data_IF_272668466773
#
_entry.id   IF_272668466773
#
_cell.length_a   1.000
_cell.length_b   1.000
_cell.length_c   1.000
_cell.angle_alpha   90.00
_cell.angle_beta   90.00
_cell.angle_gamma   90.00
#
_symmetry.space_group_name_H-M   'P 1'
#
loop_
_entity.id
_entity.type
_entity.pdbx_description
1 polymer ?
#
# COMPACT_ATOMS: atom_id res chain seq x y z
N UNK A 1 -10.59 57.67 13.21
CA UNK A 1 -10.91 58.85 12.47
C UNK A 1 -11.14 58.80 11.08
N UNK A 2 -12.17 59.08 10.30
CA UNK A 2 -12.46 59.63 9.52
C UNK A 2 -12.65 58.42 8.24
N UNK A 3 -13.35 57.56 7.40
CA UNK A 3 -14.37 57.39 6.63
C UNK A 3 -13.64 56.95 5.38
N UNK A 4 -14.22 56.52 4.46
CA UNK A 4 -15.93 56.06 3.79
C UNK A 4 -15.76 55.13 2.68
N UNK A 5 -16.98 54.89 2.36
CA UNK A 5 -17.27 53.63 1.56
C UNK A 5 -17.37 54.67 0.38
N UNK A 6 -17.71 53.66 -0.84
CA UNK A 6 -18.70 53.86 -1.17
C UNK A 6 -19.33 52.33 -2.30
N UNK A 7 -21.01 52.44 -2.23
CA UNK A 7 -21.93 51.41 -3.14
C UNK A 7 -22.05 52.02 -4.91
N UNK A 8 -22.58 50.78 -5.60
CA UNK A 8 -23.46 51.25 -7.14
C UNK A 8 -23.22 50.01 -7.23
N UNK A 9 -24.87 48.97 -6.82
CA UNK A 9 -26.08 49.40 -7.79
C UNK A 9 -26.05 49.67 -8.90
N UNK A 10 -26.33 48.49 -10.06
CA UNK A 10 -27.17 48.93 -11.10
C UNK A 10 -27.78 47.17 -12.14
N UNK A 11 -29.11 47.55 -11.96
CA UNK A 11 -29.84 46.38 -12.53
C UNK A 11 -30.91 47.45 -13.55
N UNK A 12 -31.86 46.92 -14.00
CA UNK A 12 -32.04 45.96 -15.19
C UNK A 12 -32.09 46.58 -17.41
N UNK A 13 -32.96 45.73 -17.34
CA UNK A 13 -33.95 45.11 -17.98
C UNK A 13 -33.99 43.72 -18.49
N UNK A 14 -35.08 43.23 -18.37
CA UNK A 14 -36.73 43.14 -18.93
C UNK A 14 -36.65 42.09 -20.23
N UNK A 15 -37.49 41.16 -20.55
CA UNK A 15 -37.93 40.82 -22.24
C UNK A 15 -38.56 39.14 -21.61
N UNK A 16 -39.67 38.92 -21.31
CA UNK A 16 -41.30 39.41 -21.64
C UNK A 16 -41.24 38.40 -23.15
N UNK A 17 -41.61 37.23 -23.41
CA UNK A 17 -41.96 36.58 -24.32
C UNK A 17 -43.05 35.27 -23.73
N UNK A 18 -44.54 35.37 -23.96
CA UNK A 18 -45.70 34.29 -24.11
C UNK A 18 -46.14 34.94 -25.09
N UNK A 19 -46.38 33.79 -26.25
CA UNK A 19 -47.94 33.13 -25.95
C UNK A 19 -47.91 32.05 -26.86
N UNK A 20 -49.17 31.19 -27.54
CA UNK A 20 -50.24 31.73 -27.28
C UNK A 20 -51.13 30.44 -26.51
N UNK A 21 -52.39 30.08 -26.36
CA UNK A 21 -53.24 29.00 -26.16
C UNK A 21 -54.05 29.25 -27.65
N UNK A 22 -54.61 27.67 -28.29
CA UNK A 22 -55.52 28.22 -29.17
C UNK A 22 -56.25 26.92 -29.37
N UNK A 23 -57.63 26.31 -29.32
CA UNK A 23 -58.46 25.44 -29.11
C UNK A 23 -58.37 24.63 -30.48
N UNK A 24 -59.21 23.23 -30.00
CA UNK A 24 -60.28 23.13 -30.98
C UNK A 24 -60.29 21.22 -30.33
N UNK A 25 -61.90 20.96 -30.15
CA UNK A 25 -62.23 20.03 -30.19
C UNK A 25 -62.61 19.33 -31.80
N UNK A 26 -62.17 17.76 -32.03
CA UNK A 26 -63.36 17.23 -32.64
C UNK A 26 -63.09 15.63 -32.23
N UNK A 27 -64.62 15.26 -32.28
CA UNK A 27 -65.37 14.02 -31.58
C UNK A 27 -64.89 13.20 -33.10
N UNK A 28 -64.42 11.93 -33.10
CA UNK A 28 -63.95 10.56 -33.58
C UNK A 28 -65.07 9.27 -32.91
N UNK A 29 -66.29 9.02 -33.17
CA UNK A 29 -66.49 7.96 -32.17
C UNK A 29 -65.93 7.02 -33.46
N UNK A 30 -65.04 5.57 -32.76
CA UNK A 30 -65.80 4.47 -33.58
C UNK A 30 -65.03 3.42 -32.36
N UNK A 31 -66.40 2.66 -31.93
CA UNK A 31 -66.50 0.99 -31.29
C UNK A 31 -65.59 0.18 -32.05
N UNK A 32 -65.19 -0.03 -31.35
CA UNK A 32 -64.59 -1.96 -31.21
C UNK A 32 -64.63 -1.86 -29.66
N UNK A 33 -65.62 -3.21 -29.34
CA UNK A 33 -65.22 -4.08 -27.84
C UNK A 33 -64.70 -5.19 -28.49
N UNK A 34 -63.77 -5.62 -28.07
CA UNK A 34 -63.52 -6.96 -27.26
C UNK A 34 -62.53 -6.86 -26.14
N UNK A 35 -63.49 -7.87 -25.15
CA UNK A 35 -62.93 -8.47 -23.61
C UNK A 35 -61.72 -8.29 -23.10
N UNK A 36 -61.34 -8.15 -22.11
CA UNK A 36 -60.14 -7.80 -20.76
C UNK A 36 -59.74 -9.06 -20.66
N UNK A 37 -58.00 -9.13 -20.68
CA UNK A 37 -56.71 -9.67 -20.38
C UNK A 37 -56.31 -8.74 -19.15
N UNK A 38 -56.21 -9.55 -17.64
CA UNK A 38 -55.73 -9.17 -16.59
C UNK A 38 -54.53 -7.97 -16.84
N UNK A 39 -55.12 -7.30 -15.89
CA UNK A 39 -54.16 -6.24 -15.45
C UNK A 39 -53.41 -6.99 -13.65
N UNK A 40 -52.38 -6.81 -14.02
CA UNK A 40 -51.46 -6.56 -12.49
C UNK A 40 -50.04 -6.63 -12.79
N UNK A 41 -50.02 -5.54 -13.75
CA UNK A 41 -49.12 -4.70 -13.89
C UNK A 41 -49.78 -3.57 -12.65
N UNK A 42 -48.52 -3.80 -11.60
CA UNK A 42 -48.75 -2.83 -10.26
C UNK A 42 -47.09 -2.46 -11.25
N UNK A 43 -47.72 -1.19 -11.60
CA UNK A 43 -47.51 0.42 -11.55
C UNK A 43 -46.65 0.82 -10.27
N UNK A 44 -45.47 0.42 -9.93
CA UNK A 44 -44.65 1.39 -8.57
C UNK A 44 -45.32 2.69 -9.21
N UNK A 45 -45.91 3.83 -8.46
CA UNK A 45 -45.87 5.12 -8.67
C UNK A 45 -44.40 5.31 -7.88
N UNK A 46 -43.86 5.66 -8.46
CA UNK A 46 -42.02 6.03 -7.80
C UNK A 46 -42.66 7.60 -7.29
N UNK A 47 -43.37 7.60 -6.19
CA UNK A 47 -43.69 8.89 -5.83
C UNK A 47 -42.19 9.53 -5.15
N UNK A 48 -41.59 10.91 -6.41
CA UNK A 48 -40.90 11.41 -5.70
C UNK A 48 -41.36 12.62 -4.96
N UNK A 49 -40.80 11.98 -3.53
CA UNK A 49 -40.94 12.84 -2.33
C UNK A 49 -39.99 13.57 -2.25
N UNK A 50 -40.63 15.05 -2.71
CA UNK A 50 -39.48 16.17 -2.25
C UNK A 50 -39.08 16.32 -1.02
N UNK A 51 -37.68 15.74 -0.83
CA UNK A 51 -37.09 15.93 0.55
C UNK A 51 -36.75 17.47 0.67
N UNK A 52 -37.41 18.07 2.20
CA UNK A 52 -37.52 18.97 2.38
C UNK A 52 -35.80 19.94 2.70
N UNK A 53 -35.44 20.75 1.82
CA UNK A 53 -33.92 21.01 2.64
C UNK A 53 -33.98 21.37 4.17
N UNK A 54 -32.57 20.92 4.22
CA UNK A 54 -32.63 20.02 5.06
C UNK A 54 -32.47 21.71 6.45
N UNK A 55 -32.60 21.63 7.90
CA UNK A 55 -33.13 22.27 8.27
C UNK A 55 -31.58 22.73 8.81
N UNK A 56 -31.58 24.06 9.45
CA UNK A 56 -30.24 24.40 10.36
C UNK A 56 -29.82 23.22 10.93
N UNK A 57 -30.57 23.04 12.05
CA UNK A 57 -30.13 21.71 12.72
C UNK A 57 -29.49 20.19 12.33
N UNK A 58 -30.02 19.66 11.04
CA UNK A 58 -30.08 18.61 10.22
C UNK A 58 -28.64 18.92 9.32
N UNK A 59 -28.37 20.12 9.12
CA UNK A 59 -27.24 20.46 8.47
C UNK A 59 -26.16 20.49 9.33
N UNK A 60 -26.37 20.61 10.62
CA UNK A 60 -25.46 20.93 11.99
C UNK A 60 -24.83 19.46 12.41
N UNK A 61 -25.87 18.49 12.23
CA UNK A 61 -26.28 17.07 12.48
C UNK A 61 -25.08 16.48 11.46
N UNK A 62 -25.06 16.55 9.86
CA UNK A 62 -24.12 16.15 9.20
C UNK A 62 -22.93 16.23 9.38
N UNK A 63 -22.61 17.88 9.52
CA UNK A 63 -21.26 18.39 9.48
C UNK A 63 -20.78 17.71 10.96
N UNK A 64 -21.35 17.09 11.77
CA UNK A 64 -20.87 16.66 13.26
C UNK A 64 -20.70 15.30 12.96
N UNK A 65 -22.18 14.78 11.96
CA UNK A 65 -21.09 13.15 11.68
C UNK A 65 -19.80 13.19 10.76
N UNK A 66 -19.89 13.58 10.10
CA UNK A 66 -18.33 14.25 8.75
C UNK A 66 -17.44 13.99 9.97
N UNK A 67 -17.38 15.27 11.14
CA UNK A 67 -16.55 15.52 11.75
C UNK A 67 -16.16 14.07 12.60
N UNK A 68 -17.40 12.95 12.90
CA UNK A 68 -16.96 11.77 13.58
C UNK A 68 -15.95 10.75 13.01
N UNK A 69 -16.60 10.76 11.61
CA UNK A 69 -16.30 9.74 10.61
C UNK A 69 -14.50 10.60 10.34
N UNK A 70 -14.05 11.40 10.28
CA UNK A 70 -12.78 12.28 10.07
C UNK A 70 -12.13 11.48 11.73
N UNK A 71 -12.86 11.87 12.65
CA UNK A 71 -11.82 11.81 13.61
C UNK A 71 -11.61 10.16 13.79
N UNK A 72 -12.73 9.54 13.89
CA UNK A 72 -12.65 7.98 13.62
C UNK A 72 -11.10 7.22 12.76
N UNK A 73 -11.22 8.31 11.45
CA UNK A 73 -10.07 7.90 10.73
C UNK A 73 -8.92 7.79 11.55
N UNK A 74 -8.49 9.39 11.69
CA UNK A 74 -7.43 9.47 12.64
C UNK A 74 -7.01 8.66 13.74
N UNK A 75 -7.97 8.20 14.61
CA UNK A 75 -7.95 7.17 15.83
C UNK A 75 -7.56 6.04 15.04
N UNK A 76 -8.18 5.63 13.82
CA UNK A 76 -7.77 4.16 13.23
C UNK A 76 -6.34 4.66 12.87
N UNK A 77 -5.88 5.43 12.14
CA UNK A 77 -4.10 6.15 11.69
C UNK A 77 -3.39 5.74 13.03
N UNK A 78 -3.90 6.65 13.53
CA UNK A 78 -2.65 6.59 15.32
C UNK A 78 -2.50 5.64 15.61
N UNK A 79 -3.65 4.78 15.60
CA UNK A 79 -3.61 2.86 16.36
C UNK A 79 -2.61 2.03 15.54
N UNK A 80 -2.40 2.41 14.11
CA UNK A 80 -1.84 1.69 12.79
C UNK A 80 -0.52 2.17 13.46
N UNK A 81 0.55 3.37 13.76
CA UNK A 81 0.95 4.11 13.94
C UNK A 81 1.88 3.50 15.23
N UNK A 82 1.14 3.42 16.39
CA UNK A 82 1.33 3.01 17.59
C UNK A 82 1.90 1.16 17.61
N UNK A 83 1.27 0.61 17.00
CA UNK A 83 1.75 -0.51 16.49
C UNK A 83 2.93 -1.41 15.84
N UNK A 84 3.05 0.27 15.06
CA UNK A 84 4.46 -0.13 13.90
C UNK A 84 5.81 0.58 14.59
N UNK A 85 5.47 1.47 15.57
CA UNK A 85 6.49 1.66 16.71
C UNK A 85 6.75 1.11 17.26
N UNK A 86 5.56 0.48 18.82
CA UNK A 86 6.09 -1.15 19.38
C UNK A 86 6.86 -2.15 19.10
N UNK A 87 6.53 -2.10 17.74
CA UNK A 87 6.85 -3.62 17.26
C UNK A 87 8.26 -3.62 16.97
N UNK A 88 8.39 -1.96 16.10
CA UNK A 88 9.90 -1.49 16.43
C UNK A 88 10.99 -1.64 17.60
N UNK A 89 10.34 -1.61 19.00
CA UNK A 89 10.76 -1.27 19.59
C UNK A 89 11.01 -2.63 19.99
N UNK A 90 9.88 -3.44 20.08
CA UNK A 90 10.40 -5.08 20.53
C UNK A 90 11.39 -5.65 19.88
N UNK A 91 11.77 -5.07 18.25
CA UNK A 91 12.50 -5.84 17.63
C UNK A 91 14.21 -5.10 18.20
N UNK A 92 14.36 -3.75 18.27
CA UNK A 92 15.70 -2.91 19.20
C UNK A 92 15.77 -4.04 20.30
N UNK A 93 14.56 -4.13 21.04
CA UNK A 93 15.13 -5.16 22.23
C UNK A 93 15.76 -6.61 22.41
N UNK A 94 14.88 -7.18 21.42
CA UNK A 94 15.60 -8.91 20.98
C UNK A 94 16.90 -8.71 20.44
N UNK A 95 17.48 -7.39 19.34
CA UNK A 95 18.39 -6.97 18.70
C UNK A 95 19.78 -7.30 20.07
N UNK A 96 19.34 -6.56 20.94
CA UNK A 96 20.34 -5.92 22.27
C UNK A 96 20.30 -7.65 23.15
N UNK A 97 19.28 -8.14 23.04
CA UNK A 97 19.64 -9.36 24.14
C UNK A 97 20.12 -10.57 23.46
N UNK A 98 19.87 -10.95 21.87
CA UNK A 98 20.60 -12.14 21.52
C UNK A 98 22.05 -11.54 21.49
N UNK A 99 22.26 -9.91 21.19
CA UNK A 99 24.06 -9.75 21.27
C UNK A 99 24.66 -9.78 22.90
N UNK A 100 23.82 -9.68 23.31
CA UNK A 100 24.48 -10.05 24.97
C UNK A 100 24.48 -11.74 25.41
N UNK A 101 23.62 -12.95 24.85
CA UNK A 101 23.83 -13.76 24.78
C UNK A 101 24.78 -14.54 23.96
N UNK A 102 25.43 -13.96 22.87
CA UNK A 102 26.34 -14.44 22.62
C UNK A 102 27.49 -14.37 22.76
N UNK A 103 28.00 -13.18 23.87
CA UNK A 103 28.95 -12.94 24.53
C UNK A 103 29.34 -13.55 25.66
N UNK A 104 28.30 -14.57 26.01
CA UNK A 104 28.03 -15.51 27.41
C UNK A 104 28.55 -17.03 27.31
N UNK A 105 28.97 -17.29 26.05
CA UNK A 105 29.27 -18.89 25.81
C UNK A 105 30.66 -19.17 24.83
N UNK A 106 31.38 -18.19 25.61
CA UNK A 106 32.95 -18.44 25.55
C UNK A 106 33.82 -18.67 26.08
N UNK A 107 33.53 -18.17 27.57
CA UNK A 107 34.51 -19.24 28.79
C UNK A 107 33.96 -20.50 29.43
N UNK A 108 34.26 -21.36 28.83
CA UNK A 108 34.20 -22.46 30.07
C UNK A 108 34.71 -23.47 29.13
N UNK A 109 36.00 -24.08 28.81
CA UNK A 109 36.47 -25.45 28.99
C UNK A 109 38.37 -24.64 29.53
N UNK A 110 37.48 -25.44 31.08
CA UNK A 110 38.67 -26.37 31.34
C UNK A 110 40.11 -26.30 31.21
N UNK A 111 41.06 -26.42 32.07
CA UNK A 111 42.47 -26.53 32.56
C UNK A 111 43.26 -27.47 32.18
N UNK A 112 44.30 -27.38 31.57
CA UNK A 112 45.66 -28.02 31.55
C UNK A 112 45.74 -29.62 32.35
N UNK A 113 46.69 -30.39 31.48
CA UNK A 113 48.15 -30.56 32.17
C UNK A 113 49.14 -30.84 30.72
N UNK A 114 49.67 -30.15 30.04
CA UNK A 114 51.43 -29.97 29.33
C UNK A 114 51.94 -31.09 29.84
N UNK A 115 52.70 -31.47 28.44
CA UNK A 115 53.84 -32.08 28.40
C UNK A 115 54.65 -31.60 26.97
N UNK A 116 55.75 -31.02 26.96
CA UNK A 116 56.89 -30.51 26.21
C UNK A 116 57.20 -30.83 24.97
N UNK A 117 57.58 -29.83 23.69
CA UNK A 117 58.29 -30.03 23.05
C UNK A 117 58.61 -29.50 21.65
N UNK A 118 59.74 -28.54 21.61
CA UNK A 118 60.46 -27.57 20.98
C UNK A 118 59.55 -27.09 19.34
N UNK A 119 59.81 -26.30 18.74
CA UNK A 119 60.26 -25.24 17.46
C UNK A 119 61.17 -26.07 16.91
N UNK A 120 61.66 -26.27 15.48
CA UNK A 120 61.98 -24.44 14.71
C UNK A 120 61.45 -24.06 13.69
N UNK A 121 61.70 -22.94 13.80
CA UNK A 121 61.33 -21.84 12.42
C UNK A 121 62.71 -22.44 10.84
N UNK A 122 62.33 -21.70 10.05
CA UNK A 122 62.59 -22.05 8.44
C UNK A 122 62.96 -20.67 7.93
N UNK A 123 63.55 -19.97 7.69
CA UNK A 123 64.23 -18.55 6.57
C UNK A 123 64.27 -18.86 5.53
N UNK A 124 64.15 -18.05 4.26
CA UNK A 124 63.90 -17.52 3.61
C UNK A 124 65.68 -17.24 2.73
N UNK A 125 65.61 -17.94 1.30
CA UNK A 125 65.63 -17.07 -0.10
C UNK A 125 66.01 -17.35 -1.12
N UNK A 126 65.63 -16.65 -2.20
CA UNK A 126 65.93 -16.56 -3.93
C UNK A 126 66.74 -17.78 -4.81
N UNK A 127 66.11 -17.23 -6.18
CA UNK A 127 66.73 -17.92 -7.10
C UNK A 127 65.71 -17.98 -8.61
N UNK A 128 66.27 -17.57 -9.69
CA UNK A 128 64.86 -17.00 -10.55
C UNK A 128 65.11 -18.18 -11.83
N UNK A 129 63.85 -17.70 -13.15
CA UNK A 129 63.89 -17.31 -14.16
C UNK A 129 62.91 -17.80 -15.02
N UNK A 130 61.75 -16.91 -15.61
CA UNK A 130 61.68 -16.78 -16.96
C UNK A 130 60.19 -17.98 -17.44
N UNK A 131 59.47 -17.98 -18.30
CA UNK A 131 58.46 -16.91 -19.51
C UNK A 131 57.09 -17.35 -19.18
N UNK A 132 55.44 -16.84 -19.22
CA UNK A 132 55.69 -16.19 -20.25
C UNK A 132 54.42 -14.97 -20.27
N UNK A 133 54.41 -14.45 -21.15
CA UNK A 133 52.93 -13.54 -21.57
C UNK A 133 51.77 -12.77 -20.89
N UNK A 134 51.92 -11.58 -20.42
CA UNK A 134 50.95 -10.35 -20.17
C UNK A 134 49.75 -10.70 -21.32
N UNK A 135 48.69 -10.26 -20.59
CA UNK A 135 48.09 -8.88 -20.84
C UNK A 135 47.33 -8.95 -19.81
N UNK A 136 47.57 -7.27 -19.97
CA UNK A 136 47.24 -6.44 -18.58
C UNK A 136 45.78 -5.75 -18.33
N UNK A 137 45.04 -6.02 -17.04
CA UNK A 137 44.59 -4.92 -16.36
C UNK A 137 43.38 -4.23 -17.00
N UNK A 138 42.81 -4.23 -16.17
CA UNK A 138 41.26 -3.02 -16.51
C UNK A 138 40.50 -3.88 -14.94
N UNK A 139 40.32 -3.64 -13.90
CA UNK A 139 39.07 -4.01 -13.07
C UNK A 139 38.04 -3.04 -13.42
N UNK A 140 37.27 -3.48 -14.53
CA UNK A 140 35.65 -2.63 -14.31
C UNK A 140 34.82 -2.89 -13.15
N UNK A 141 34.73 -1.85 -12.73
CA UNK A 141 33.84 -2.44 -11.12
C UNK A 141 33.16 -3.14 -11.21
N UNK A 142 33.15 -4.27 -10.48
CA UNK A 142 32.30 -5.63 -10.58
C UNK A 142 30.95 -4.59 -9.77
N UNK A 143 30.63 -4.23 -10.11
CA UNK A 143 28.89 -3.53 -9.51
C UNK A 143 28.33 -4.57 -8.74
N UNK A 144 28.46 -4.31 -7.13
CA UNK A 144 28.08 -5.09 -6.58
C UNK A 144 26.46 -6.02 -6.44
N UNK A 145 26.97 -7.02 -6.89
CA UNK A 145 25.48 -7.92 -7.65
C UNK A 145 24.87 -7.81 -6.66
N UNK A 146 23.25 -7.64 -6.77
CA UNK A 146 22.25 -7.23 -5.17
C UNK A 146 22.06 -8.65 -5.16
N UNK A 147 22.86 -8.92 -4.21
CA UNK A 147 22.84 -10.32 -2.96
C UNK A 147 21.49 -10.71 -2.63
N UNK A 148 20.35 -10.38 -3.34
CA UNK A 148 19.38 -10.92 -3.84
C UNK A 148 18.12 -11.49 -4.44
N UNK A 149 18.99 -12.81 -5.35
CA UNK A 149 17.89 -12.90 -6.39
C UNK A 149 16.31 -12.62 -6.61
N UNK A 150 15.93 -12.71 -7.23
CA UNK A 150 14.28 -12.18 -7.30
C UNK A 150 13.67 -12.96 -6.49
N UNK A 151 12.56 -13.03 -6.14
CA UNK A 151 12.11 -13.62 -5.37
C UNK A 151 10.74 -14.90 -6.11
N UNK A 152 10.48 -14.35 -7.13
CA UNK A 152 9.99 -14.75 -8.30
C UNK A 152 10.19 -15.74 -9.38
N UNK A 153 11.74 -15.07 -9.72
CA UNK A 153 11.93 -15.48 -11.16
C UNK A 153 13.34 -16.15 -11.12
N UNK A 154 14.22 -15.89 -9.75
CA UNK A 154 15.17 -15.97 -9.49
C UNK A 154 16.43 -15.27 -10.24
N UNK A 155 16.36 -14.94 -10.86
CA UNK A 155 16.97 -13.22 -12.00
C UNK A 155 17.68 -12.53 -10.60
N UNK A 156 19.11 -12.10 -11.62
CA UNK A 156 19.63 -11.00 -11.02
C UNK A 156 18.71 -9.22 -10.66
N UNK A 157 17.55 -9.28 -10.13
CA UNK A 157 16.91 -8.19 -9.84
C UNK A 157 16.26 -7.76 -8.64
N UNK A 158 15.66 -7.18 -8.30
CA UNK A 158 14.74 -6.79 -7.12
C UNK A 158 13.39 -7.49 -7.09
N UNK A 159 13.09 -8.25 -6.41
CA UNK A 159 11.79 -8.37 -6.96
C UNK A 159 10.38 -7.70 -7.33
N UNK A 160 10.53 -6.38 -6.84
CA UNK A 160 9.82 -4.90 -6.98
C UNK A 160 10.29 -4.75 -8.80
N UNK A 161 11.08 -4.90 -9.68
CA UNK A 161 11.22 -4.83 -10.63
C UNK A 161 11.60 -5.56 -11.50
N UNK A 162 10.79 -6.91 -11.00
CA UNK A 162 10.70 -8.21 -11.74
C UNK A 162 9.91 -7.57 -12.86
N UNK A 163 10.55 -8.27 -14.49
CA UNK A 163 9.75 -8.47 -15.70
C UNK A 163 8.74 -9.32 -15.72
N UNK A 164 9.17 -10.53 -15.32
CA UNK A 164 8.78 -12.14 -16.27
C UNK A 164 7.22 -11.96 -14.67
N UNK A 165 6.81 -11.20 -13.75
CA UNK A 165 5.82 -11.28 -13.49
C UNK A 165 5.65 -9.82 -13.16
N UNK A 166 5.08 -9.33 -13.89
CA UNK A 166 4.65 -7.54 -14.21
C UNK A 166 3.21 -7.18 -13.45
N UNK A 167 2.52 -7.93 -13.18
CA UNK A 167 1.11 -7.61 -12.74
C UNK A 167 0.81 -7.97 -10.86
N UNK A 168 0.37 -7.41 -10.17
CA UNK A 168 -0.16 -7.63 -8.88
C UNK A 168 -0.65 -9.43 -8.98
N UNK A 169 -1.51 -9.71 -9.59
CA UNK A 169 -2.22 -10.78 -9.82
C UNK A 169 -0.98 -12.19 -9.98
N UNK A 170 -0.73 -12.07 -10.98
CA UNK A 170 0.94 -12.58 -11.77
C UNK A 170 1.78 -13.14 -10.05
N UNK A 171 2.23 -11.64 -9.36
CA UNK A 171 3.08 -12.07 -8.50
C UNK A 171 2.72 -12.65 -7.05
N UNK A 172 1.10 -12.71 -6.80
CA UNK A 172 0.80 -13.18 -5.84
C UNK A 172 0.33 -14.64 -6.11
N UNK A 173 0.30 -15.09 -7.24
CA UNK A 173 0.08 -16.87 -7.97
C UNK A 173 1.14 -16.92 -7.81
N UNK A 174 2.37 -16.46 -8.39
CA UNK A 174 3.69 -16.97 -8.03
C UNK A 174 4.20 -17.09 -6.84
N UNK A 175 3.93 -15.98 -5.83
CA UNK A 175 4.08 -16.08 -4.38
C UNK A 175 3.51 -17.48 -3.55
N UNK A 176 1.72 -17.61 -3.91
CA UNK A 176 1.00 -19.30 -3.86
C UNK A 176 1.92 -20.14 -3.84
N UNK A 177 2.37 -20.56 -5.63
CA UNK A 177 3.38 -21.12 -6.24
C UNK A 177 4.30 -21.93 -5.25
N UNK A 178 5.26 -20.53 -5.04
CA UNK A 178 6.31 -21.04 -4.56
C UNK A 178 6.35 -21.33 -2.71
N UNK A 179 5.38 -21.31 -1.97
CA UNK A 179 4.92 -21.33 -0.61
C UNK A 179 5.50 -19.90 -0.40
N UNK A 180 5.29 -18.77 -0.36
CA UNK A 180 5.98 -17.07 0.24
C UNK A 180 4.83 -16.76 0.58
N UNK A 181 5.22 -15.97 1.41
CA UNK A 181 4.22 -14.96 2.55
C UNK A 181 4.43 -13.85 1.34
N UNK A 182 3.03 -13.31 1.32
CA UNK A 182 2.95 -11.93 1.06
C UNK A 182 3.26 -11.00 1.55
N UNK A 183 3.34 -11.13 2.86
CA UNK A 183 4.16 -10.21 3.55
C UNK A 183 5.25 -9.79 3.91
N UNK A 184 5.87 -10.75 3.86
CA UNK A 184 7.52 -10.98 4.43
C UNK A 184 8.27 -11.61 2.91
N UNK A 185 8.03 -11.75 2.20
CA UNK A 185 8.28 -12.92 0.65
C UNK A 185 9.88 -13.55 1.67
N UNK A 186 9.29 -14.62 2.88
CA UNK A 186 10.20 -15.61 3.45
C UNK A 186 9.02 -16.96 2.72
N UNK A 187 9.34 -17.94 2.96
CA UNK A 187 8.52 -19.06 3.10
C UNK A 187 7.36 -18.92 4.01
N UNK A 188 6.57 -20.03 3.59
CA UNK A 188 5.13 -19.30 4.26
C UNK A 188 4.94 -20.52 5.59
N UNK A 189 5.87 -20.19 6.37
CA UNK A 189 5.91 -20.97 7.70
C UNK A 189 4.71 -20.58 9.40
N UNK A 190 4.39 -19.33 8.24
CA UNK A 190 2.95 -18.49 9.26
C UNK A 190 1.92 -17.76 8.16
N UNK A 191 0.63 -17.57 9.02
CA UNK A 191 0.07 -16.73 7.66
C UNK A 191 0.55 -15.13 7.89
N UNK A 192 -0.70 -14.50 6.57
CA UNK A 192 -0.40 -13.11 6.44
C UNK A 192 -0.32 -12.26 7.33
N UNK A 193 -1.62 -12.38 8.16
CA UNK A 193 -2.45 -12.00 9.31
C UNK A 193 -1.46 -11.78 10.58
N UNK A 194 -0.68 -13.25 10.72
CA UNK A 194 0.09 -13.16 11.89
C UNK A 194 1.32 -13.50 11.11
N UNK A 195 1.76 -12.80 10.32
CA UNK A 195 3.64 -12.67 10.42
C UNK A 195 4.25 -11.64 11.32
N UNK A 196 5.42 -12.36 11.50
CA UNK A 196 6.39 -11.54 12.30
C UNK A 196 7.05 -9.97 11.92
N UNK A 197 6.73 -10.14 10.39
CA UNK A 197 7.65 -9.13 9.71
C UNK A 197 6.95 -7.72 10.55
N UNK A 198 7.85 -6.66 10.25
CA UNK A 198 7.94 -5.42 10.73
C UNK A 198 7.94 -4.22 9.25
N UNK A 199 8.24 -4.85 8.40
CA UNK A 199 8.65 -4.41 7.10
C UNK A 199 7.36 -3.51 6.74
N UNK A 200 7.26 -2.15 6.41
CA UNK A 200 6.42 -1.66 6.04
C UNK A 200 6.31 -1.47 4.66
N UNK A 201 5.56 -1.22 3.72
CA UNK A 201 5.84 -0.98 2.11
C UNK A 201 5.94 0.00 2.10
N UNK A 202 7.26 0.52 1.05
CA UNK A 202 7.48 1.95 0.68
C UNK A 202 6.63 2.86 0.47
N UNK A 203 6.18 2.23 -0.81
CA UNK A 203 4.98 3.31 -1.12
C UNK A 203 3.71 3.91 0.17
N UNK A 204 3.37 2.75 0.74
CA UNK A 204 2.23 2.82 1.17
C UNK A 204 2.44 3.98 2.54
N UNK A 205 3.75 3.87 2.88
CA UNK A 205 4.50 4.83 4.25
C UNK A 205 5.28 6.25 3.52
N UNK A 206 5.81 6.29 2.06
CA UNK A 206 5.56 7.39 1.51
C UNK A 206 4.49 8.17 1.57
N UNK A 207 3.96 7.76 0.78
CA UNK A 207 2.25 8.58 0.65
C UNK A 207 1.56 8.76 2.24
N UNK A 208 1.70 8.05 3.15
CA UNK A 208 0.90 8.03 4.69
C UNK A 208 0.02 7.24 4.31
N UNK A 209 -0.41 5.68 3.57
CA UNK A 209 -1.67 5.25 4.25
C UNK A 209 -0.70 4.46 5.26
N UNK A 210 -1.07 4.97 6.32
CA UNK A 210 -0.33 4.16 7.33
C UNK A 210 -1.42 2.48 7.90
N UNK A 211 -2.61 2.18 7.23
CA UNK A 211 -3.43 1.16 7.68
C UNK A 211 -2.57 0.24 6.78
N UNK A 212 -2.67 0.27 5.47
CA UNK A 212 -2.00 -0.40 4.48
C UNK A 212 -0.76 -0.91 4.89
N UNK A 213 0.46 -0.01 5.22
CA UNK A 213 2.24 -0.14 5.04
C UNK A 213 2.04 -1.32 5.66
N UNK A 214 1.91 -1.76 6.60
CA UNK A 214 1.92 -3.14 7.21
C UNK A 214 1.34 -4.57 6.84
N UNK A 215 0.11 -4.73 6.07
CA UNK A 215 -0.73 -5.29 5.56
C UNK A 215 0.21 -6.31 4.38
N UNK A 216 0.73 -5.52 3.52
CA UNK A 216 1.55 -6.41 2.12
C UNK A 216 2.97 -6.12 2.23
N UNK A 217 3.53 -6.80 1.60
CA UNK A 217 5.29 -6.45 1.23
C UNK A 217 5.40 -5.57 0.33
N UNK A 218 6.18 -4.71 -0.07
CA UNK A 218 6.68 -3.16 -1.06
C UNK A 218 6.17 -4.29 -2.69
N UNK A 219 6.39 -5.33 -2.82
CA UNK A 219 6.38 -5.81 -4.34
C UNK A 219 4.65 -6.40 -4.58
N UNK A 220 3.73 -6.16 -3.51
CA UNK A 220 2.14 -6.80 -4.09
C UNK A 220 2.17 -5.00 -3.30
N UNK A 221 2.38 -4.03 -3.67
CA UNK A 221 1.13 -3.14 -2.93
C UNK A 221 0.64 -2.25 -4.60
N UNK A 222 -0.75 -2.31 -4.27
CA UNK A 222 -1.49 -2.19 -5.34
C UNK A 222 -1.41 -0.91 -6.00
N UNK A 223 -1.00 0.34 -5.25
CA UNK A 223 -0.33 1.54 -5.70
C UNK A 223 0.79 1.93 -6.42
N UNK A 224 1.57 0.59 -6.49
CA UNK A 224 2.64 0.73 -7.73
C UNK A 224 1.87 0.43 -9.04
N UNK A 225 0.66 -0.36 -9.08
CA UNK A 225 0.38 -0.97 -10.70
C UNK A 225 -0.87 -0.40 -10.91
N UNK A 226 -1.60 0.75 -10.10
CA UNK A 226 -2.52 1.44 -10.91
C UNK A 226 -1.93 2.83 -11.29
N UNK A 227 -1.06 2.99 -12.54
CA UNK A 227 -0.95 4.04 -13.38
C UNK A 227 -1.35 3.77 -14.78
#
# INVERSE_FOLDING_TARGET
MTTTSPTDDTTPPTDEATPPADEAMEINTNDTIQEPQATDDTQEIVHQQDVPAPTAIEATLQRIEIKVDEISTQLTRIKAYERYVDRKRKLAANETATKSKKRKTTDAATADPTIKGAKPQHVKDSGPSKQSSSTEQGPSKKAAVPSKNCAFCNESHYSTACRTYSTLTQREERARALHKCIRCLKDATHIATACPSTAACYYCKTAGRVTDMLKHHTTFCEHQFRM
#
